data_IF_020370131764
#
_entry.id   IF_020370131764
#
_cell.length_a   1.000
_cell.length_b   1.000
_cell.length_c   1.000
_cell.angle_alpha   90.00
_cell.angle_beta   90.00
_cell.angle_gamma   90.00
#
_symmetry.space_group_name_H-M   'P 1'
#
loop_
_entity.id
_entity.type
_entity.pdbx_description
1 polymer ?
#
# COMPACT_ATOMS: atom_id res chain seq x y z
N UNK A 1 -32.79 -27.70 5.25
CA UNK A 1 -32.90 -26.56 5.09
C UNK A 1 -31.28 -25.84 5.05
N UNK A 2 -30.85 -26.33 3.83
CA UNK A 2 -28.81 -26.03 4.44
C UNK A 2 -28.58 -24.41 3.54
N UNK A 3 -28.11 -23.54 4.34
CA UNK A 3 -27.45 -22.14 4.16
C UNK A 3 -25.94 -22.30 4.21
N UNK A 4 -25.70 -22.42 2.65
CA UNK A 4 -24.01 -22.12 2.68
C UNK A 4 -23.69 -20.50 2.32
N UNK A 5 -23.11 -20.00 3.35
CA UNK A 5 -22.60 -18.69 3.62
C UNK A 5 -20.82 -19.05 3.06
N UNK A 6 -20.88 -18.73 1.73
CA UNK A 6 -19.66 -18.73 1.23
C UNK A 6 -19.14 -17.16 1.37
N UNK A 7 -18.13 -17.70 2.07
CA UNK A 7 -16.66 -16.37 2.45
C UNK A 7 -16.50 -16.00 1.39
N UNK A 8 -16.98 -14.60 1.24
CA UNK A 8 -15.81 -14.17 -0.30
C UNK A 8 -14.62 -13.23 1.02
N UNK A 9 -13.39 -13.75 0.69
CA UNK A 9 -12.40 -13.13 1.33
C UNK A 9 -12.09 -12.38 -0.21
N UNK A 10 -12.05 -10.98 0.20
CA UNK A 10 -11.66 -10.34 -1.02
C UNK A 10 -9.99 -10.67 -1.19
N UNK A 11 -10.05 -11.19 -2.62
CA UNK A 11 -9.11 -11.71 -3.13
C UNK A 11 -8.07 -10.18 -3.31
N UNK A 12 -6.96 -9.79 -2.90
CA UNK A 12 -6.02 -8.59 -3.35
C UNK A 12 -5.39 -9.21 -4.93
N UNK A 13 -6.16 -8.80 -6.14
CA UNK A 13 -5.52 -8.96 -7.37
C UNK A 13 -4.71 -7.87 -7.20
N UNK A 14 -3.42 -8.36 -8.02
CA UNK A 14 -2.72 -7.05 -8.23
C UNK A 14 -3.42 -6.99 -9.70
N UNK A 15 -4.19 -5.87 -9.72
CA UNK A 15 -5.06 -5.44 -11.26
C UNK A 15 -3.42 -5.03 -12.54
N UNK A 16 -2.83 -5.67 -13.17
CA UNK A 16 -2.22 -5.22 -14.31
C UNK A 16 -3.05 -5.31 -15.57
N UNK A 17 -3.40 -3.87 -15.37
CA UNK A 17 -4.06 -3.35 -16.45
C UNK A 17 -3.80 -4.40 -17.37
N UNK A 18 -4.96 -4.48 -18.12
CA UNK A 18 -4.67 -5.33 -19.40
C UNK A 18 -4.29 -4.27 -20.56
N UNK A 19 -3.19 -5.26 -21.14
CA UNK A 19 -2.10 -5.12 -22.33
C UNK A 19 -3.69 -4.93 -23.58
N UNK A 20 -4.00 -3.34 -23.72
CA UNK A 20 -4.33 -2.94 -24.89
C UNK A 20 -3.21 -2.30 -25.63
N UNK A 21 -2.43 -2.49 -26.84
CA UNK A 21 -1.96 -1.70 -27.72
C UNK A 21 -2.40 -0.59 -27.54
N UNK A 22 -1.26 0.58 -27.20
CA UNK A 22 -0.99 1.92 -27.42
C UNK A 22 0.02 2.41 -27.21
N UNK A 23 0.72 2.97 -28.48
CA UNK A 23 1.81 3.18 -28.52
C UNK A 23 2.05 4.65 -27.90
N UNK A 24 2.55 4.83 -26.76
CA UNK A 24 3.20 6.35 -25.84
C UNK A 24 4.08 5.94 -25.08
N UNK A 25 5.55 6.51 -25.75
CA UNK A 25 6.99 6.31 -24.75
C UNK A 25 6.66 6.88 -23.04
N UNK A 26 6.93 6.15 -22.44
CA UNK A 26 7.53 6.60 -20.95
C UNK A 26 8.30 5.09 -20.18
N UNK A 27 9.28 4.88 -20.40
CA UNK A 27 10.27 3.95 -19.35
C UNK A 27 10.24 2.44 -19.99
N UNK A 28 11.19 2.58 -19.99
CA UNK A 28 12.03 1.40 -20.96
C UNK A 28 12.07 0.56 -19.79
N UNK A 29 11.42 -0.17 -18.69
CA UNK A 29 11.65 -1.13 -18.17
C UNK A 29 12.21 -2.64 -18.91
N UNK A 30 12.93 -3.40 -18.43
CA UNK A 30 13.22 -4.05 -19.50
C UNK A 30 12.42 -5.72 -19.06
N UNK A 31 11.63 -5.59 -19.92
CA UNK A 31 10.26 -6.44 -19.98
C UNK A 31 10.75 -7.80 -19.49
N UNK A 32 11.57 -8.73 -19.22
CA UNK A 32 12.34 -9.99 -18.74
C UNK A 32 12.40 -9.63 -17.02
N UNK A 33 12.86 -8.62 -16.52
CA UNK A 33 12.97 -8.42 -15.32
C UNK A 33 11.47 -8.07 -14.98
N UNK A 34 10.54 -7.21 -15.34
CA UNK A 34 8.91 -7.12 -15.37
C UNK A 34 8.29 -8.55 -14.85
N UNK A 35 8.56 -9.06 -15.74
CA UNK A 35 7.89 -10.50 -16.21
C UNK A 35 8.08 -11.53 -14.93
N UNK A 36 9.70 -11.17 -14.39
CA UNK A 36 10.12 -12.38 -13.35
C UNK A 36 9.31 -11.62 -11.79
N UNK A 37 9.60 -10.27 -11.65
CA UNK A 37 8.44 -9.50 -10.75
C UNK A 37 7.18 -9.85 -10.88
N UNK A 38 6.67 -9.63 -12.05
CA UNK A 38 5.44 -10.30 -11.90
C UNK A 38 4.73 -11.34 -11.65
N UNK A 39 5.72 -12.49 -12.01
CA UNK A 39 5.75 -14.31 -11.50
C UNK A 39 6.02 -14.22 -9.84
N UNK A 40 6.46 -13.50 -9.29
CA UNK A 40 6.98 -13.50 -7.89
C UNK A 40 5.56 -13.17 -6.88
N UNK A 41 4.87 -11.86 -7.44
CA UNK A 41 3.93 -11.19 -7.33
C UNK A 41 2.71 -12.41 -6.89
N UNK A 42 3.16 -13.23 -7.85
CA UNK A 42 1.43 -14.50 -7.83
C UNK A 42 1.62 -15.13 -6.66
N UNK A 43 2.67 -14.90 -5.68
CA UNK A 43 2.71 -15.75 -4.81
C UNK A 43 1.95 -14.71 -3.44
N UNK A 44 1.19 -15.45 -2.84
CA UNK A 44 0.26 -14.55 -1.63
C UNK A 44 0.40 -15.49 -0.28
N UNK A 45 0.03 -15.05 0.68
CA UNK A 45 -0.24 -16.07 1.63
C UNK A 45 -1.33 -17.04 1.50
N UNK A 46 -2.42 -16.89 0.83
CA UNK A 46 -3.67 -18.18 0.71
C UNK A 46 -3.20 -18.75 -0.48
N UNK A 47 -2.09 -18.21 -1.01
CA UNK A 47 -0.99 -19.11 -2.72
C UNK A 47 0.22 -18.91 -2.33
N UNK A 48 0.78 -19.99 -1.45
CA UNK A 48 1.95 -19.98 -1.16
C UNK A 48 3.18 -20.89 -1.94
N UNK A 49 2.59 -21.44 -2.93
CA UNK A 49 2.84 -22.17 -4.14
C UNK A 49 1.82 -22.56 -5.46
N UNK A 50 2.48 -22.05 -6.54
CA UNK A 50 2.16 -21.98 -7.58
C UNK A 50 2.46 -22.78 -9.10
N UNK A 51 1.81 -23.23 -9.47
CA UNK A 51 2.45 -24.47 -10.72
C UNK A 51 2.99 -23.49 -12.07
N UNK A 52 3.60 -24.25 -13.08
CA UNK A 52 4.15 -23.50 -14.34
C UNK A 52 2.63 -23.24 -15.15
N UNK A 53 1.42 -24.11 -15.35
CA UNK A 53 0.49 -24.39 -16.05
C UNK A 53 -0.69 -22.81 -15.19
N UNK A 54 -0.61 -22.53 -13.25
CA UNK A 54 -1.19 -21.56 -13.32
C UNK A 54 -0.29 -20.10 -13.62
N UNK A 55 1.09 -20.14 -12.91
CA UNK A 55 1.83 -18.91 -13.97
C UNK A 55 1.65 -18.72 -15.08
N UNK A 56 1.76 -19.52 -16.31
CA UNK A 56 0.91 -19.31 -17.81
C UNK A 56 -0.52 -18.93 -17.78
N UNK A 57 -1.70 -19.24 -17.03
CA UNK A 57 -3.20 -18.32 -16.72
C UNK A 57 -2.67 -17.25 -16.59
N UNK A 58 -1.83 -16.69 -15.44
CA UNK A 58 -2.46 -15.92 -14.51
C UNK A 58 -1.74 -14.54 -15.52
N UNK A 59 -0.34 -14.73 -16.03
CA UNK A 59 0.55 -14.17 -17.08
C UNK A 59 0.23 -13.90 -18.36
N UNK A 60 -0.42 -14.94 -19.25
CA UNK A 60 -0.81 -15.30 -20.51
C UNK A 60 0.97 -15.26 -21.42
N UNK A 61 1.47 -15.64 -20.62
CA UNK A 61 2.66 -15.75 -21.18
C UNK A 61 3.11 -17.04 -21.89
N UNK A 62 4.14 -17.65 -23.17
CA UNK A 62 4.16 -18.89 -23.29
C UNK A 62 5.19 -19.52 -22.75
N UNK A 63 4.62 -20.86 -22.60
CA UNK A 63 5.11 -21.76 -21.24
C UNK A 63 6.68 -22.40 -21.49
N UNK A 64 7.07 -21.78 -22.27
CA UNK A 64 8.68 -22.04 -22.42
C UNK A 64 9.48 -20.66 -21.86
N UNK A 65 8.78 -19.14 -21.94
CA UNK A 65 9.03 -18.20 -21.74
C UNK A 65 8.85 -18.30 -19.79
N UNK A 66 7.47 -18.51 -19.24
CA UNK A 66 7.37 -18.83 -18.13
C UNK A 66 8.71 -19.39 -17.42
N UNK A 67 8.65 -21.09 -17.82
CA UNK A 67 9.23 -22.31 -17.54
C UNK A 67 11.28 -21.27 -17.92
N UNK A 68 11.69 -20.42 -18.33
CA UNK A 68 13.08 -19.92 -18.58
C UNK A 68 13.54 -18.99 -17.48
N UNK A 69 12.09 -18.03 -16.90
CA UNK A 69 12.03 -16.71 -15.87
C UNK A 69 11.95 -17.71 -14.56
N UNK A 70 11.28 -18.71 -14.48
CA UNK A 70 10.99 -19.57 -13.02
C UNK A 70 12.20 -20.49 -13.07
N UNK A 71 12.97 -21.03 -13.88
CA UNK A 71 14.35 -22.01 -13.27
C UNK A 71 15.39 -20.68 -13.26
N UNK A 72 15.31 -19.31 -13.79
CA UNK A 72 16.71 -18.46 -13.77
C UNK A 72 15.95 -17.85 -12.57
N UNK A 73 15.11 -17.52 -11.82
CA UNK A 73 14.23 -17.28 -10.11
C UNK A 73 15.03 -18.24 -9.36
N UNK A 74 14.84 -19.58 -10.13
CA UNK A 74 15.41 -20.82 -8.82
C UNK A 74 16.68 -20.74 -8.84
N UNK A 75 17.52 -21.09 -9.64
CA UNK A 75 19.01 -20.42 -9.80
C UNK A 75 19.15 -19.61 -8.81
N UNK A 76 18.63 -18.26 -8.52
CA UNK A 76 18.83 -17.41 -7.68
C UNK A 76 18.29 -17.62 -6.75
N UNK A 77 17.56 -18.24 -6.07
CA UNK A 77 17.49 -18.88 -4.99
C UNK A 77 15.87 -17.78 -4.73
N UNK A 78 15.37 -17.40 -5.90
CA UNK A 78 14.18 -16.13 -5.20
C UNK A 78 12.75 -17.26 -5.39
N UNK A 79 13.29 -18.23 -6.15
CA UNK A 79 12.32 -18.84 -6.05
C UNK A 79 12.69 -20.71 -5.75
N UNK A 80 11.87 -21.38 -4.91
CA UNK A 80 12.12 -23.14 -4.95
C UNK A 80 10.99 -24.16 -5.37
N UNK A 81 11.56 -24.93 -5.88
CA UNK A 81 10.69 -25.77 -6.34
C UNK A 81 10.06 -27.07 -5.12
N UNK A 82 8.76 -27.61 -5.30
CA UNK A 82 8.41 -28.40 -4.92
C UNK A 82 7.55 -29.36 -4.98
N UNK A 83 6.94 -29.88 -4.85
CA UNK A 83 5.68 -31.13 -5.60
C UNK A 83 4.89 -30.34 -5.48
N UNK A 84 4.56 -29.38 -4.92
CA UNK A 84 3.29 -28.21 -5.53
C UNK A 84 3.17 -27.47 -6.37
N UNK A 85 4.53 -27.02 -7.07
CA UNK A 85 5.12 -26.46 -7.23
C UNK A 85 6.25 -25.51 -6.97
N UNK A 86 6.05 -23.90 -7.20
CA UNK A 86 6.80 -23.15 -6.97
C UNK A 86 6.92 -22.12 -6.15
N UNK A 87 7.36 -21.57 -4.64
CA UNK A 87 7.10 -21.41 -3.91
C UNK A 87 8.53 -20.18 -3.86
N UNK A 88 7.85 -19.06 -2.39
CA UNK A 88 9.26 -18.23 -2.15
C UNK A 88 10.68 -18.67 -1.93
N UNK A 89 11.50 -18.74 -2.33
CA UNK A 89 13.01 -18.80 -2.14
C UNK A 89 13.45 -18.36 -1.15
N UNK A 90 14.83 -19.15 -0.72
CA UNK A 90 15.44 -18.68 0.32
C UNK A 90 15.95 -17.39 0.49
N UNK A 91 16.36 -16.59 -0.98
CA UNK A 91 17.68 -15.74 -1.17
C UNK A 91 16.62 -14.54 -0.82
N UNK A 92 14.63 -14.35 -0.73
CA UNK A 92 13.82 -13.65 -0.27
C UNK A 92 14.10 -13.25 0.78
N UNK A 93 14.73 -14.31 1.86
CA UNK A 93 14.87 -13.91 3.32
C UNK A 93 15.98 -13.19 3.78
N UNK A 94 17.32 -13.06 2.91
CA UNK A 94 18.19 -12.47 3.06
C UNK A 94 17.76 -10.71 2.72
N UNK A 95 16.77 -10.68 1.47
CA UNK A 95 16.57 -9.20 1.03
C UNK A 95 15.29 -8.73 1.84
N UNK A 96 14.98 -9.53 2.60
CA UNK A 96 13.98 -9.15 3.77
C UNK A 96 14.54 -8.43 4.95
N UNK A 97 15.93 -9.54 4.82
CA UNK A 97 16.41 -8.73 6.40
C UNK A 97 16.93 -7.37 6.02
N UNK A 98 18.05 -7.18 4.50
CA UNK A 98 18.23 -5.68 4.43
C UNK A 98 17.11 -4.78 4.22
N UNK A 99 16.43 -4.90 3.84
CA UNK A 99 15.02 -3.97 3.57
C UNK A 99 14.59 -3.89 4.95
N UNK A 100 14.69 -4.57 6.02
CA UNK A 100 14.23 -4.41 7.36
C UNK A 100 15.27 -3.30 7.73
N UNK A 101 16.68 -3.72 8.02
CA UNK A 101 17.54 -2.60 8.10
C UNK A 101 17.66 -1.33 7.95
N UNK A 102 17.22 -1.51 6.85
CA UNK A 102 16.94 0.36 6.16
C UNK A 102 15.78 1.20 5.95
N UNK A 103 14.38 0.11 6.30
CA UNK A 103 13.10 0.76 6.46
C UNK A 103 12.57 0.35 8.00
N UNK A 104 13.07 -0.09 9.25
CA UNK A 104 12.81 -0.51 10.83
C UNK A 104 12.35 0.92 11.22
N UNK A 105 11.60 1.34 11.62
CA UNK A 105 11.31 2.59 12.22
C UNK A 105 11.95 2.35 13.62
N UNK A 106 12.42 3.44 14.26
CA UNK A 106 12.68 3.17 15.58
C UNK A 106 12.09 2.79 16.66
N UNK A 107 12.21 1.86 16.96
CA UNK A 107 11.33 1.20 18.49
C UNK A 107 10.20 1.76 18.84
N UNK A 108 10.55 2.93 18.93
CA UNK A 108 9.43 3.99 20.34
C UNK A 108 8.87 4.42 19.12
N UNK A 109 8.72 4.71 17.89
CA UNK A 109 7.72 4.98 16.73
C UNK A 109 7.09 3.72 16.93
N UNK A 110 7.54 2.78 17.01
CA UNK A 110 6.79 1.55 16.51
C UNK A 110 5.71 1.28 18.18
N UNK A 111 6.34 1.76 19.55
CA UNK A 111 5.17 1.67 20.58
C UNK A 111 4.40 2.42 20.32
N UNK A 112 4.65 4.01 19.56
CA UNK A 112 3.37 4.91 19.93
C UNK A 112 2.40 4.45 19.05
N UNK A 113 2.77 4.00 17.73
CA UNK A 113 2.04 3.15 16.78
C UNK A 113 0.92 2.05 17.42
N UNK A 114 1.53 1.25 18.03
CA UNK A 114 0.97 0.31 19.06
C UNK A 114 0.34 0.73 20.33
N UNK A 115 0.62 1.67 20.95
CA UNK A 115 -0.29 2.11 21.87
C UNK A 115 -1.57 3.08 21.44
N UNK A 116 -1.56 3.75 20.30
CA UNK A 116 -2.96 4.66 19.57
C UNK A 116 -3.45 3.20 18.45
N UNK A 117 -3.23 2.07 18.44
CA UNK A 117 -4.09 1.37 17.75
C UNK A 117 -5.22 0.55 19.40
N UNK A 118 -4.33 0.00 20.14
CA UNK A 118 -4.89 -0.11 21.28
C UNK A 118 -6.06 0.84 21.75
N UNK A 119 -5.65 1.78 21.95
CA UNK A 119 -6.23 3.03 22.31
C UNK A 119 -7.81 3.26 22.09
N UNK A 120 -7.43 3.30 20.37
CA UNK A 120 -8.40 3.24 19.42
C UNK A 120 -9.35 2.78 19.18
N UNK A 121 -8.68 1.54 18.50
CA UNK A 121 -9.06 -0.37 18.49
C UNK A 121 -9.76 -0.50 17.37
N UNK A 122 -8.60 1.04 16.35
CA UNK A 122 -8.04 0.09 14.83
C UNK A 122 -6.98 0.42 14.25
N UNK A 123 -6.83 -0.07 13.28
CA UNK A 123 -5.54 -0.59 13.03
C UNK A 123 -5.12 1.24 12.23
N UNK A 124 -3.16 1.34 12.69
CA UNK A 124 -2.92 2.24 12.45
C UNK A 124 -1.62 1.69 11.67
N UNK A 125 -1.66 2.77 10.28
CA UNK A 125 -0.78 3.21 9.41
C UNK A 125 0.19 3.95 8.99
N UNK A 126 1.62 4.21 8.83
CA UNK A 126 2.40 4.67 7.93
C UNK A 126 2.55 4.66 7.00
N UNK A 127 2.81 5.31 5.69
CA UNK A 127 2.88 5.62 4.42
C UNK A 127 3.48 6.88 4.17
N UNK A 128 4.29 6.27 2.88
CA UNK A 128 5.10 7.56 2.25
C UNK A 128 4.93 7.14 0.87
N UNK A 129 5.43 8.27 0.15
CA UNK A 129 5.03 8.33 -1.32
C UNK A 129 6.05 7.09 -2.01
N UNK A 130 5.18 6.87 -2.90
CA UNK A 130 6.06 6.53 -4.07
C UNK A 130 5.32 6.64 -5.50
N UNK A 131 5.58 7.82 -6.21
CA UNK A 131 5.40 7.47 -7.47
C UNK A 131 4.07 7.93 -7.61
N UNK A 132 3.20 7.07 -7.96
CA UNK A 132 1.52 7.08 -8.42
C UNK A 132 1.27 6.21 -6.94
N UNK A 133 1.66 5.82 -5.95
CA UNK A 133 1.20 4.86 -4.99
C UNK A 133 1.78 5.73 -3.92
N UNK A 134 1.32 5.37 -2.16
CA UNK A 134 1.29 5.41 -1.44
C UNK A 134 1.80 4.18 -1.04
N UNK A 135 3.03 3.74 -0.19
CA UNK A 135 3.36 2.63 0.28
C UNK A 135 3.36 2.40 1.72
N UNK A 136 2.88 1.14 2.35
CA UNK A 136 2.57 0.73 3.93
C UNK A 136 4.21 0.16 4.16
N UNK A 137 4.49 1.27 5.26
CA UNK A 137 5.90 1.31 5.76
C UNK A 137 5.59 0.84 6.95
N UNK A 138 4.55 1.01 7.95
CA UNK A 138 4.64 0.42 9.02
C UNK A 138 3.33 0.30 9.33
N UNK A 139 2.85 -0.65 10.00
CA UNK A 139 1.29 -0.79 10.65
C UNK A 139 1.33 -1.26 12.08
N UNK A 140 0.02 -1.23 12.73
CA UNK A 140 -0.15 -1.73 14.05
C UNK A 140 -1.37 -2.38 14.10
N UNK A 141 -1.89 -3.66 13.97
CA UNK A 141 -3.24 -3.65 13.42
C UNK A 141 -4.01 -3.59 15.11
N UNK A 142 -5.23 -3.08 14.36
CA UNK A 142 -6.88 -3.02 15.26
C UNK A 142 -6.97 -4.52 16.57
N UNK A 143 -7.30 -4.61 17.82
CA UNK A 143 -7.16 -5.85 18.18
C UNK A 143 -8.84 -6.38 17.82
N UNK A 144 -9.49 -5.93 16.82
CA UNK A 144 -10.78 -6.19 17.00
C UNK A 144 -10.66 -7.38 15.86
N UNK A 145 -11.44 -8.68 15.70
CA UNK A 145 -11.37 -9.43 14.62
C UNK A 145 -11.88 -8.80 13.85
N UNK A 146 -12.94 -8.26 13.16
CA UNK A 146 -12.97 -7.35 12.07
C UNK A 146 -12.29 -5.89 11.97
N UNK A 147 -11.08 -6.13 11.07
CA UNK A 147 -10.12 -5.05 11.08
C UNK A 147 -9.39 -4.70 9.31
N UNK A 148 -8.99 -3.84 9.46
CA UNK A 148 -8.38 -2.84 8.17
C UNK A 148 -6.74 -3.56 8.14
N UNK A 149 -6.33 -4.37 7.24
CA UNK A 149 -4.68 -5.03 7.34
C UNK A 149 -4.34 -4.50 5.76
N UNK A 150 -2.89 -4.01 5.74
CA UNK A 150 -2.35 -3.53 4.72
C UNK A 150 -0.87 -4.25 5.09
N UNK A 151 -0.24 -5.18 4.63
CA UNK A 151 0.72 -5.38 4.97
C UNK A 151 2.44 -4.07 4.64
N UNK A 152 3.13 -4.80 5.81
CA UNK A 152 4.34 -3.86 5.05
C UNK A 152 4.64 -4.06 3.95
N UNK A 153 4.94 -3.09 2.82
CA UNK A 153 5.39 -2.99 1.75
C UNK A 153 4.21 -2.80 0.07
N UNK A 154 3.43 -3.45 0.97
CA UNK A 154 1.72 -3.09 0.60
C UNK A 154 1.84 -1.69 -0.43
N UNK A 155 1.46 -1.35 -1.67
CA UNK A 155 1.66 -0.53 -2.23
C UNK A 155 -0.13 -0.10 -3.07
N UNK A 156 -0.60 1.01 -2.85
CA UNK A 156 -2.00 1.31 -2.39
C UNK A 156 -1.61 3.01 -3.61
N UNK A 157 -2.90 2.90 -4.62
CA UNK A 157 -3.01 4.22 -5.04
C UNK A 157 -3.21 5.52 -4.25
N UNK A 158 -2.49 6.61 -5.41
CA UNK A 158 -2.68 7.91 -4.42
C UNK A 158 -3.74 8.89 -4.82
N UNK A 159 -4.49 8.24 -6.24
CA UNK A 159 -5.99 9.04 -5.76
C UNK A 159 -7.30 8.94 -5.41
N UNK A 160 -7.31 7.94 -4.10
CA UNK A 160 -7.68 7.82 -3.21
C UNK A 160 -7.36 7.46 -1.97
N UNK A 161 -8.40 7.96 -0.86
CA UNK A 161 -8.48 7.47 0.92
C UNK A 161 -7.61 8.91 1.37
N UNK A 162 -7.88 8.66 2.68
CA UNK A 162 -7.32 9.75 3.64
C UNK A 162 -5.77 10.23 3.54
N UNK A 163 -5.23 9.45 3.72
CA UNK A 163 -3.53 9.26 3.61
C UNK A 163 -3.30 9.68 2.16
N UNK A 164 -3.80 9.54 1.31
CA UNK A 164 -3.49 10.17 -0.21
C UNK A 164 -3.23 11.61 0.19
N UNK A 165 -4.62 12.02 0.54
CA UNK A 165 -4.77 13.61 0.40
C UNK A 165 -3.39 14.45 1.29
N UNK A 166 -3.19 13.61 2.32
CA UNK A 166 -2.43 14.32 3.25
C UNK A 166 -1.09 14.29 2.24
N UNK A 167 -0.65 13.36 2.09
CA UNK A 167 1.13 12.92 1.80
C UNK A 167 0.67 13.76 -0.26
N UNK A 168 0.07 14.31 -0.91
CA UNK A 168 -0.01 14.92 -2.33
C UNK A 168 0.19 16.59 -1.87
N UNK A 169 -0.21 16.55 -0.11
CA UNK A 169 -0.06 18.23 -0.08
C UNK A 169 1.45 19.01 -1.06
N UNK A 170 2.49 18.49 -0.83
CA UNK A 170 3.03 18.62 -1.51
C UNK A 170 3.62 18.66 -3.28
N UNK A 171 2.49 18.23 -4.12
CA UNK A 171 3.24 17.67 -5.01
C UNK A 171 2.84 18.86 -5.89
N UNK A 172 3.58 18.15 -7.13
CA UNK A 172 3.51 19.71 -8.36
C UNK A 172 2.65 18.90 -9.41
N UNK A 173 2.25 19.97 -9.71
CA UNK A 173 0.67 19.66 -10.93
C UNK A 173 1.10 18.39 -12.12
N UNK A 174 2.44 18.12 -12.11
CA UNK A 174 2.89 17.38 -13.16
C UNK A 174 3.04 15.95 -12.28
N UNK A 175 2.78 15.59 -10.90
CA UNK A 175 2.74 14.95 -10.20
C UNK A 175 0.99 14.40 -10.05
N UNK A 176 0.22 15.59 -9.87
CA UNK A 176 -1.15 15.18 -9.32
C UNK A 176 -1.88 14.74 -10.89
N UNK A 177 -1.63 15.18 -11.87
CA UNK A 177 -2.20 15.00 -13.30
C UNK A 177 -1.36 13.38 -13.64
N UNK A 178 -0.47 13.06 -13.07
CA UNK A 178 0.03 10.98 -13.09
C UNK A 178 -0.79 10.32 -11.94
N UNK A 179 -1.27 10.89 -10.61
CA UNK A 179 -2.08 10.71 -9.76
C UNK A 179 -3.52 10.45 -10.47
N UNK A 180 -4.36 11.56 -11.02
CA UNK A 180 -5.21 12.04 -11.56
C UNK A 180 -5.80 10.50 -12.95
N UNK A 181 -4.27 10.26 -13.59
CA UNK A 181 -4.33 9.63 -14.88
C UNK A 181 -4.63 8.45 -14.45
N UNK A 182 -4.24 8.05 -13.24
CA UNK A 182 -4.29 6.17 -12.69
C UNK A 182 -5.47 6.14 -12.40
N UNK A 183 -6.44 7.46 -12.13
CA UNK A 183 -7.33 6.85 -11.01
C UNK A 183 -8.77 5.92 -12.24
N UNK A 184 -9.99 5.65 -11.70
CA UNK A 184 -11.12 5.29 -12.78
C UNK A 184 -11.67 6.47 -13.16
N UNK A 185 -11.73 7.16 -12.76
CA UNK A 185 -12.16 8.79 -13.63
C UNK A 185 -11.35 9.35 -14.45
N UNK A 186 -10.21 8.99 -14.76
CA UNK A 186 -9.17 9.46 -15.37
C UNK A 186 -8.59 10.86 -15.24
N UNK A 187 -8.27 12.06 -16.31
CA UNK A 187 -7.25 13.15 -16.32
C UNK A 187 -8.63 13.96 -15.87
N UNK A 188 -9.64 13.84 -15.95
CA UNK A 188 -10.82 14.65 -15.74
C UNK A 188 -10.99 14.39 -13.66
N UNK A 189 -10.62 13.93 -12.94
CA UNK A 189 -10.40 14.05 -11.84
C UNK A 189 -9.65 15.11 -11.05
N UNK A 190 -8.51 15.67 -11.90
CA UNK A 190 -7.41 16.40 -11.65
C UNK A 190 -8.01 17.61 -10.36
N UNK A 191 -9.07 18.01 -11.09
CA UNK A 191 -9.64 19.29 -10.25
C UNK A 191 -10.52 19.18 -8.97
N UNK A 192 -10.91 17.84 -8.92
CA UNK A 192 -11.50 17.32 -7.58
C UNK A 192 -10.40 16.07 -6.74
N UNK A 193 -9.55 16.00 -7.01
CA UNK A 193 -8.33 15.85 -6.42
C UNK A 193 -7.54 16.77 -5.49
N UNK A 194 -7.56 17.70 -6.32
CA UNK A 194 -7.17 19.33 -5.57
C UNK A 194 -7.91 20.20 -4.76
N UNK A 195 -9.15 19.95 -5.03
CA UNK A 195 -10.10 20.54 -4.20
C UNK A 195 -9.96 19.69 -2.69
N UNK A 196 -9.79 17.83 -3.04
CA UNK A 196 -9.62 17.61 -1.54
C UNK A 196 -8.33 17.23 -0.79
N UNK A 197 -7.10 17.83 -1.64
CA UNK A 197 -6.01 18.16 -0.84
C UNK A 197 -5.57 19.33 -0.25
N UNK A 198 -6.76 20.76 -0.81
CA UNK A 198 -6.38 21.76 -0.31
C UNK A 198 -7.44 21.89 0.77
N UNK A 199 -8.58 21.19 0.83
CA UNK A 199 -9.06 21.00 2.76
C UNK A 199 -8.70 20.11 3.67
N UNK A 200 -8.18 19.16 2.93
CA UNK A 200 -7.06 18.57 4.25
C UNK A 200 -5.95 19.52 4.30
N UNK A 201 -5.03 19.92 3.77
CA UNK A 201 -4.56 20.98 4.27
C UNK A 201 -4.55 22.31 5.02
N UNK A 202 -5.87 22.83 4.68
CA UNK A 202 -6.91 23.83 5.40
C UNK A 202 -7.01 22.81 7.01
N UNK A 203 -7.63 21.62 6.55
CA UNK A 203 -7.79 21.14 7.85
C UNK A 203 -6.53 20.57 8.56
N UNK A 204 -5.65 20.21 8.09
CA UNK A 204 -4.23 19.71 8.77
C UNK A 204 -4.88 18.40 9.22
N UNK A 205 -5.87 17.68 8.73
CA UNK A 205 -5.71 16.15 8.51
C UNK A 205 -6.72 15.88 7.54
N UNK A 206 -6.96 14.74 7.47
CA UNK A 206 -8.00 14.15 5.58
C UNK A 206 -8.83 13.06 6.78
N UNK A 207 -9.88 13.14 5.57
CA UNK A 207 -11.28 11.86 6.44
C UNK A 207 -11.69 11.18 4.56
N UNK A 208 -11.98 10.09 4.80
CA UNK A 208 -12.15 9.31 3.57
C UNK A 208 -13.16 8.31 4.01
N UNK A 209 -14.41 7.56 3.14
CA UNK A 209 -15.24 6.94 3.45
C UNK A 209 -15.90 6.27 2.09
N UNK A 210 -15.08 5.05 2.28
CA UNK A 210 -16.22 3.90 1.24
C UNK A 210 -15.35 4.54 -0.24
N UNK A 211 -13.83 5.49 -0.24
CA UNK A 211 -13.38 5.57 -1.63
C UNK A 211 -12.38 4.70 -2.33
N UNK A 212 -11.88 3.89 -1.70
CA UNK A 212 -11.29 2.63 -2.54
C UNK A 212 -12.15 1.59 -2.04
N UNK A 213 -12.46 1.37 -0.97
CA UNK A 213 -12.81 0.08 -0.64
C UNK A 213 -14.88 0.15 -0.18
N UNK A 214 -15.22 0.16 -0.12
CA UNK A 214 -17.05 0.36 0.44
C UNK A 214 -17.01 -0.50 1.59
N UNK A 215 -17.29 0.19 2.68
CA UNK A 215 -17.14 -0.31 3.78
C UNK A 215 -16.33 0.03 4.70
N UNK A 216 -14.99 0.50 4.32
CA UNK A 216 -13.51 0.85 4.87
C UNK A 216 -13.40 2.62 4.85
N UNK A 217 -13.34 3.09 5.85
CA UNK A 217 -13.62 4.91 6.55
C UNK A 217 -11.68 5.03 7.30
N UNK A 218 -11.24 6.16 6.50
CA UNK A 218 -9.85 6.45 7.32
C UNK A 218 -9.90 7.68 7.65
N UNK A 219 -9.03 8.12 8.95
CA UNK A 219 -8.41 9.18 9.17
C UNK A 219 -7.17 9.40 8.95
N UNK A 220 -6.33 10.46 8.17
CA UNK A 220 -5.18 10.85 8.32
C UNK A 220 -4.60 12.14 8.73
N UNK A 221 -3.40 11.95 9.00
CA UNK A 221 -2.94 13.33 9.36
C UNK A 221 -0.83 13.38 8.82
N UNK A 222 -1.03 14.25 9.01
CA UNK A 222 0.94 14.69 8.21
C UNK A 222 2.00 14.14 9.47
N UNK A 223 2.77 13.40 8.71
CA UNK A 223 4.07 13.48 9.92
C UNK A 223 5.17 14.13 9.00
N UNK A 224 5.53 15.10 9.37
CA UNK A 224 6.29 16.28 9.05
C UNK A 224 8.08 16.17 9.33
N UNK A 225 8.68 16.58 8.05
CA UNK A 225 10.30 16.38 8.23
C UNK A 225 10.70 17.65 9.08
N UNK A 226 11.83 17.92 9.06
CA UNK A 226 12.86 19.07 9.34
C UNK A 226 12.63 20.40 8.65
N UNK A 227 12.24 19.41 7.77
CA UNK A 227 12.04 20.88 6.53
C UNK A 227 10.30 21.70 6.29
N UNK A 228 9.56 20.73 7.29
CA UNK A 228 8.22 21.22 7.63
C UNK A 228 7.54 20.74 6.23
N UNK A 229 8.19 19.66 5.20
CA UNK A 229 7.71 18.92 4.70
C UNK A 229 6.78 17.79 5.38
N UNK A 230 5.37 17.33 4.09
CA UNK A 230 4.98 16.35 4.63
C UNK A 230 5.92 15.15 4.22
N UNK A 231 6.22 14.23 5.21
CA UNK A 231 7.36 13.20 4.17
C UNK A 231 6.65 11.79 4.61
N UNK A 232 5.48 11.72 5.46
CA UNK A 232 4.67 10.36 5.41
C UNK A 232 3.37 11.28 6.32
N UNK A 233 2.40 10.25 5.87
CA UNK A 233 0.81 10.34 6.34
C UNK A 233 0.48 9.17 7.48
N UNK A 234 0.38 9.31 8.90
CA UNK A 234 -0.20 8.59 9.35
C UNK A 234 -1.31 8.24 9.97
N UNK A 235 -2.32 7.39 10.12
CA UNK A 235 -3.53 7.27 9.53
C UNK A 235 -3.86 5.91 10.83
N UNK A 236 -5.50 5.99 10.90
CA UNK A 236 -6.36 4.70 11.26
C UNK A 236 -7.13 4.99 10.56
N UNK A 237 -7.47 3.23 10.35
CA UNK A 237 -8.64 2.76 9.24
C UNK A 237 -9.25 1.33 9.63
N UNK A 238 -10.50 1.31 9.25
CA UNK A 238 -11.20 0.25 10.03
C UNK A 238 -13.26 0.45 9.08
N UNK A 239 -13.73 -0.44 9.49
CA UNK A 239 -15.15 -0.59 8.87
C UNK A 239 -15.89 0.70 9.48
N UNK A 240 -16.34 1.15 8.29
CA UNK A 240 -17.26 2.62 8.55
C UNK A 240 -18.04 2.91 9.51
N UNK A 241 -18.61 1.81 10.06
CA UNK A 241 -19.61 1.60 11.12
C UNK A 241 -18.95 1.98 12.49
N UNK A 242 -17.45 2.11 12.59
CA UNK A 242 -16.82 2.37 13.62
C UNK A 242 -16.13 3.96 13.67
N UNK A 243 -16.80 4.82 12.31
CA UNK A 243 -16.16 5.51 11.89
C UNK A 243 -17.30 7.15 11.73
N UNK A 244 -18.37 7.59 13.10
CA UNK A 244 -19.34 7.64 13.36
C UNK A 244 -18.86 9.51 13.29
N UNK A 245 -19.20 10.71 12.91
CA UNK A 245 -18.64 11.86 13.37
C UNK A 245 -18.07 12.67 14.33
N UNK A 246 -18.29 11.77 15.49
CA UNK A 246 -18.06 12.42 17.00
C UNK A 246 -16.98 11.57 16.79
N UNK A 247 -16.56 10.82 16.66
CA UNK A 247 -15.13 10.07 16.78
C UNK A 247 -14.31 10.24 15.85
N UNK A 248 -15.09 11.12 14.75
CA UNK A 248 -13.48 11.60 13.92
C UNK A 248 -12.76 12.33 14.81
N UNK A 249 -13.18 13.52 14.99
CA UNK A 249 -12.20 14.43 16.21
C UNK A 249 -11.60 14.15 17.16
N UNK A 250 -11.84 12.53 17.96
CA UNK A 250 -10.85 11.85 18.63
C UNK A 250 -9.62 11.37 17.95
N UNK A 251 -10.11 11.07 17.31
CA UNK A 251 -8.96 10.21 15.93
C UNK A 251 -8.24 10.94 15.37
N UNK A 252 -8.83 12.18 15.01
CA UNK A 252 -7.72 13.14 14.61
C UNK A 252 -6.87 13.78 15.57
N UNK A 253 -7.18 14.03 17.11
CA UNK A 253 -6.53 14.77 18.36
C UNK A 253 -5.40 13.73 18.81
N UNK A 254 -6.23 11.87 18.64
CA UNK A 254 -4.83 11.38 19.06
C UNK A 254 -3.77 10.90 17.48
N UNK A 255 -4.40 10.78 16.32
CA UNK A 255 -3.29 10.60 15.28
C UNK A 255 -2.49 11.97 15.84
N UNK A 256 -2.90 13.29 15.69
CA UNK A 256 -1.99 14.31 15.78
C UNK A 256 -0.93 14.24 17.03
N UNK A 257 -1.62 13.99 18.17
CA UNK A 257 -0.55 13.61 19.16
C UNK A 257 0.63 12.70 18.70
N UNK A 258 0.50 11.83 18.45
CA UNK A 258 1.60 10.97 17.95
C UNK A 258 2.40 10.99 16.64
N UNK A 259 1.55 12.08 15.80
CA UNK A 259 2.69 12.60 15.02
C UNK A 259 3.49 13.26 15.05
N UNK A 260 2.82 14.26 16.07
CA UNK A 260 4.22 15.46 16.65
C UNK A 260 5.27 14.81 17.14
N UNK A 261 5.30 13.54 18.04
CA UNK A 261 6.41 12.66 19.12
C UNK A 261 7.11 11.98 17.29
N UNK A 262 6.49 11.98 16.33
CA UNK A 262 7.19 11.05 15.75
C UNK A 262 7.80 12.22 14.66
N UNK A 263 7.56 13.50 14.81
CA UNK A 263 8.16 14.51 14.06
C UNK A 263 9.18 14.97 14.78
N UNK A 264 9.17 15.20 16.11
CA UNK A 264 10.34 15.64 16.89
C UNK A 264 11.70 14.82 16.93
N UNK A 265 10.79 13.73 17.27
CA UNK A 265 12.35 12.10 17.16
C UNK A 265 13.15 12.19 15.83
N UNK A 266 12.50 12.87 14.59
CA UNK A 266 12.87 12.50 13.20
C UNK A 266 12.69 10.86 12.60
N UNK A 267 11.97 11.13 11.74
CA UNK A 267 11.57 9.84 10.58
C UNK A 267 12.49 10.35 9.45
N UNK A 268 13.74 9.21 9.67
CA UNK A 268 14.60 9.41 8.55
C UNK A 268 14.37 7.83 7.83
N UNK A 269 13.50 8.76 6.40
CA UNK A 269 13.36 7.65 5.82
C UNK A 269 13.99 7.87 4.63
N UNK A 270 14.44 6.56 3.69
CA UNK A 270 15.49 6.20 2.61
C UNK A 270 14.57 7.03 1.07
N UNK A 271 13.50 6.86 1.12
CA UNK A 271 12.29 8.07 0.17
C UNK A 271 12.44 9.42 0.38
N UNK A 272 13.25 10.31 0.18
CA UNK A 272 13.20 11.40 0.05
C UNK A 272 13.05 11.99 -1.64
N UNK A 273 11.71 12.80 -1.62
CA UNK A 273 11.06 13.33 -2.84
C UNK A 273 12.32 14.12 -2.82
#
# INVERSE_FOLDING_TARGET
>A
MKSTGTDQVAEHRWDTGGAGDAAGDSGQGVRSVQRAIDILGLLTESQPAISVAEIVRATGLAKTTVIRIVQTLEQNGLLWATAKGYMAGPSLWRWAHLARGSWELPPETKELMRGLAQRQRETVNLYVVRDIYRVCVAQQESPQPLRHVVHVGDELPLWAGASSKILLRNSGDAHLARVAKSSPYGQDYIDSLRAQIEEATTQGYAFSHGERETGLSAVAVPVVGRTGAVIAALSLSGPTVRFPDERIKEFVDALTEVSAHITERGFDHPFRM
#
